data_IF_971136780700
#
_entry.id   IF_971136780700
#
_cell.length_a   1.000
_cell.length_b   1.000
_cell.length_c   1.000
_cell.angle_alpha   90.00
_cell.angle_beta   90.00
_cell.angle_gamma   90.00
#
_symmetry.space_group_name_H-M   'P 1'
#
loop_
_entity.id
_entity.type
_entity.pdbx_description
1 polymer ?
#
# COMPACT_ATOMS: atom_id res chain seq x y z
N UNK A 1 -3.87 37.27 13.39
CA UNK A 1 -3.45 35.92 13.37
C UNK A 1 -3.30 34.88 12.68
N UNK A 2 -4.79 34.40 12.00
CA UNK A 2 -4.26 33.58 10.97
C UNK A 2 -3.33 33.78 9.70
N UNK A 3 -3.30 34.87 9.50
CA UNK A 3 -2.27 35.60 8.44
C UNK A 3 -0.75 34.90 8.52
N UNK A 4 -0.88 35.51 9.26
CA UNK A 4 1.01 34.87 10.15
C UNK A 4 1.18 33.77 10.25
N UNK A 5 0.49 32.73 10.22
CA UNK A 5 0.48 31.10 10.32
C UNK A 5 0.80 30.37 9.13
N UNK A 6 -0.08 31.15 7.97
CA UNK A 6 -0.22 31.11 6.59
C UNK A 6 1.43 30.63 5.99
N UNK A 7 1.47 32.13 6.62
CA UNK A 7 3.16 32.63 6.09
C UNK A 7 4.32 31.64 6.46
N UNK A 8 4.51 31.01 7.44
CA UNK A 8 5.38 30.08 8.13
C UNK A 8 4.99 28.63 7.38
N UNK A 9 4.01 28.43 6.54
CA UNK A 9 3.75 27.05 5.69
C UNK A 9 3.77 26.85 4.96
N UNK A 10 4.43 28.11 4.26
CA UNK A 10 4.82 28.54 2.52
C UNK A 10 6.28 27.41 2.15
N UNK A 11 6.75 26.47 3.11
CA UNK A 11 7.58 26.12 3.23
C UNK A 11 7.32 24.96 3.62
N UNK A 12 5.95 24.23 3.64
CA UNK A 12 5.34 23.08 4.12
C UNK A 12 4.88 22.46 3.71
N UNK A 13 3.90 22.92 2.29
CA UNK A 13 2.86 22.99 1.42
C UNK A 13 3.34 21.79 0.30
N UNK A 14 4.51 21.60 -0.05
CA UNK A 14 4.93 20.28 -0.59
C UNK A 14 4.83 19.31 0.85
N UNK A 15 5.52 18.91 1.65
CA UNK A 15 5.36 17.54 2.63
C UNK A 15 3.74 17.77 3.00
N UNK A 16 3.54 18.60 3.11
CA UNK A 16 1.71 18.74 3.59
C UNK A 16 0.61 18.08 2.89
N UNK A 17 1.44 17.76 1.55
CA UNK A 17 0.34 17.31 0.34
C UNK A 17 0.90 15.45 0.03
N UNK A 18 2.62 15.92 0.28
CA UNK A 18 3.10 14.24 0.48
C UNK A 18 2.70 13.60 1.48
N UNK A 19 2.78 14.09 2.29
CA UNK A 19 2.26 13.04 3.52
C UNK A 19 1.12 12.42 3.32
N UNK A 20 0.05 12.79 2.71
CA UNK A 20 -1.33 11.86 2.86
C UNK A 20 -1.18 11.09 1.46
N UNK A 21 -0.51 11.96 0.48
CA UNK A 21 -0.12 11.37 -0.74
C UNK A 21 0.49 9.80 -0.16
N UNK A 22 1.35 10.02 0.60
CA UNK A 22 2.22 9.04 0.68
C UNK A 22 1.23 7.50 1.61
N UNK A 23 0.54 8.38 2.44
CA UNK A 23 -0.35 7.35 3.11
C UNK A 23 -1.61 7.06 2.57
N UNK A 24 -2.13 7.33 1.41
CA UNK A 24 -2.84 6.42 0.76
C UNK A 24 -2.44 5.68 -0.72
N UNK A 25 -1.48 5.71 -0.75
CA UNK A 25 -0.69 4.94 -1.36
C UNK A 25 -0.28 3.40 -0.14
N UNK A 26 0.46 3.54 1.01
CA UNK A 26 0.35 2.86 1.89
C UNK A 26 -1.03 2.12 2.06
N UNK A 27 -2.20 3.00 2.19
CA UNK A 27 -3.29 1.91 2.72
C UNK A 27 -3.86 1.48 1.06
N UNK A 28 -3.74 1.57 0.00
CA UNK A 28 -3.63 1.43 -1.34
C UNK A 28 -3.09 -0.48 -1.37
N UNK A 29 -1.71 -0.38 -0.45
CA UNK A 29 -1.12 -1.35 -0.98
C UNK A 29 -1.51 -2.71 -0.03
N UNK A 30 -1.37 -1.98 1.39
CA UNK A 30 -2.57 -2.89 2.73
C UNK A 30 -3.64 -3.57 2.08
N UNK A 31 -4.76 -2.17 1.00
CA UNK A 31 -6.04 -3.23 0.44
C UNK A 31 -5.57 -4.71 -0.59
N UNK A 32 -4.06 -4.35 -1.65
CA UNK A 32 -3.54 -5.30 -2.58
C UNK A 32 -3.60 -6.62 -1.61
N UNK A 33 -2.70 -6.52 -0.58
CA UNK A 33 -2.76 -8.29 0.14
C UNK A 33 -3.58 -8.83 0.65
N UNK A 34 -4.95 -8.67 1.01
CA UNK A 34 -6.16 -9.61 0.94
C UNK A 34 -6.65 -9.41 -0.45
N UNK A 35 -6.74 -9.20 -1.13
CA UNK A 35 -6.88 -9.05 -2.58
C UNK A 35 -6.09 -10.24 -3.37
N UNK A 36 -4.74 -10.52 -2.94
CA UNK A 36 -4.05 -11.21 -3.64
C UNK A 36 -4.13 -12.52 -2.56
N UNK A 37 -4.14 -12.20 -0.88
CA UNK A 37 -4.74 -13.43 -0.71
C UNK A 37 -6.39 -14.51 -1.18
N UNK A 38 -7.10 -13.60 -1.34
CA UNK A 38 -8.29 -14.47 -2.51
C UNK A 38 -7.82 -14.95 -3.35
N UNK A 39 -7.16 -14.73 -4.84
CA UNK A 39 -6.36 -15.43 -5.00
C UNK A 39 -5.85 -16.50 -5.25
N UNK A 40 -5.07 -16.52 -3.92
CA UNK A 40 -4.26 -17.57 -3.24
C UNK A 40 -5.12 -18.68 -3.04
N UNK A 41 -6.37 -18.04 -2.31
CA UNK A 41 -7.65 -19.24 -1.97
C UNK A 41 -8.34 -19.70 -3.35
N UNK A 42 -8.62 -18.55 -4.31
CA UNK A 42 -9.93 -19.21 -5.31
C UNK A 42 -8.76 -19.61 -6.56
N UNK A 43 -7.93 -19.43 -6.57
CA UNK A 43 -6.65 -19.75 -8.17
C UNK A 43 -5.74 -21.04 -7.66
N UNK A 44 -5.56 -20.99 -6.39
CA UNK A 44 -4.15 -21.45 -5.65
C UNK A 44 -5.22 -22.84 -5.03
N UNK A 45 -5.76 -22.75 -3.97
CA UNK A 45 -5.91 -23.57 -3.18
C UNK A 45 -7.26 -24.54 -3.79
N UNK A 46 -8.14 -23.82 -3.83
CA UNK A 46 -9.49 -24.56 -4.93
C UNK A 46 -8.80 -25.14 -6.54
N UNK A 47 -8.01 -24.61 -7.04
CA UNK A 47 -7.45 -25.51 -8.09
C UNK A 47 -6.53 -26.62 -8.43
N UNK A 48 -5.98 -26.75 -6.89
CA UNK A 48 -4.95 -27.15 -6.81
C UNK A 48 -3.25 -27.17 -7.29
N UNK A 49 -3.26 -26.03 -7.19
CA UNK A 49 -2.17 -25.59 -8.35
C UNK A 49 -1.16 -25.17 -7.06
N UNK A 50 -0.27 -25.80 -6.30
CA UNK A 50 0.77 -25.37 -5.26
C UNK A 50 1.84 -24.15 -6.03
N UNK A 51 2.20 -24.12 -7.58
CA UNK A 51 2.67 -23.32 -8.37
C UNK A 51 2.29 -22.15 -8.00
N UNK A 52 0.93 -21.44 -8.32
CA UNK A 52 0.39 -20.65 -8.20
C UNK A 52 0.28 -19.84 -6.63
N UNK A 53 0.38 -20.48 -5.83
CA UNK A 53 0.43 -20.42 -4.45
C UNK A 53 1.49 -19.62 -4.00
N UNK A 54 2.60 -20.35 -4.69
CA UNK A 54 4.11 -20.16 -4.05
C UNK A 54 4.43 -18.71 -4.79
N UNK A 55 4.09 -18.44 -6.18
CA UNK A 55 4.14 -17.21 -6.83
C UNK A 55 3.69 -15.85 -6.79
N UNK A 56 2.07 -16.31 -5.71
CA UNK A 56 1.58 -15.18 -5.40
C UNK A 56 2.19 -14.93 -4.39
N UNK A 57 2.39 -15.89 -3.05
CA UNK A 57 2.68 -16.11 -1.45
C UNK A 57 3.99 -15.20 -1.84
N UNK A 58 4.88 -14.72 -2.80
CA UNK A 58 6.09 -14.81 -3.16
C UNK A 58 5.87 -12.96 -3.28
N UNK A 59 5.03 -12.96 -4.40
CA UNK A 59 4.28 -11.28 -4.45
C UNK A 59 3.43 -10.58 -3.14
N UNK A 60 3.17 -11.24 -2.51
CA UNK A 60 2.44 -10.83 -1.56
C UNK A 60 3.85 -9.97 -0.33
N UNK A 61 4.90 -10.96 0.02
CA UNK A 61 5.97 -10.38 0.33
C UNK A 61 6.36 -9.48 -0.32
N UNK A 62 6.70 -9.34 -1.15
CA UNK A 62 7.04 -7.70 -1.83
C UNK A 62 6.06 -6.76 -1.78
N UNK A 63 4.62 -6.70 -2.06
CA UNK A 63 3.97 -6.04 -1.52
C UNK A 63 3.61 -5.66 -0.06
N UNK A 64 3.99 -6.14 0.52
CA UNK A 64 3.98 -5.92 1.96
C UNK A 64 5.19 -5.54 2.77
N UNK A 65 6.56 -5.77 1.89
CA UNK A 65 7.82 -5.21 2.16
C UNK A 65 7.77 -3.73 1.23
N UNK A 66 6.81 -3.17 0.68
CA UNK A 66 6.10 -2.22 -0.48
C UNK A 66 5.32 -1.13 0.66
N UNK A 67 4.44 -2.02 1.29
CA UNK A 67 3.26 -1.38 2.39
C UNK A 67 4.15 -1.05 3.52
N UNK A 68 4.98 -1.55 3.93
CA UNK A 68 5.48 -1.12 5.01
C UNK A 68 7.00 -0.02 4.82
N UNK A 69 6.91 0.36 3.85
CA UNK A 69 8.37 1.68 3.53
C UNK A 69 7.33 3.01 3.17
#
# INVERSE_FOLDING_TARGET
>A
MFKSLYKETEGFRLVSILTPLCMIGEVVMEMIIPKLMSSIIDDGVTAGNLSHIYRIGGWMIVAAAFGLL
#
